data_IF_219528917576
#
_entry.id   IF_219528917576
#
_cell.length_a   1.000
_cell.length_b   1.000
_cell.length_c   1.000
_cell.angle_alpha   90.00
_cell.angle_beta   90.00
_cell.angle_gamma   90.00
#
_symmetry.space_group_name_H-M   'P 1'
#
loop_
_entity.id
_entity.type
_entity.pdbx_description
1 polymer ?
#
# COMPACT_ATOMS: atom_id res chain seq x y z
N UNK A 1 -12.13 -12.53 -70.30
CA UNK A 1 -11.18 -12.15 -69.78
C UNK A 1 -11.58 -11.30 -68.51
N UNK A 2 -11.48 -11.47 -67.70
CA UNK A 2 -11.23 -10.71 -66.26
C UNK A 2 -10.29 -9.64 -65.92
N UNK A 3 -10.23 -8.25 -66.04
CA UNK A 3 -9.62 -7.33 -65.43
C UNK A 3 -8.78 -7.36 -64.51
N UNK A 4 -7.27 -8.08 -64.86
CA UNK A 4 -6.30 -7.61 -64.16
C UNK A 4 -6.19 -6.40 -62.63
N UNK A 5 -6.73 -4.98 -63.15
CA UNK A 5 -6.40 -4.16 -62.60
C UNK A 5 -7.41 -4.17 -61.44
N UNK A 6 -8.38 -4.62 -61.73
CA UNK A 6 -9.86 -4.96 -60.56
C UNK A 6 -9.48 -5.41 -59.14
N UNK A 7 -8.76 -6.76 -59.75
CA UNK A 7 -8.19 -7.44 -58.77
C UNK A 7 -7.18 -6.48 -58.16
N UNK A 8 -5.96 -6.46 -58.89
CA UNK A 8 -5.56 -5.47 -58.15
C UNK A 8 -5.54 -4.40 -57.07
N UNK A 9 -6.52 -3.40 -57.27
CA UNK A 9 -7.25 -2.77 -56.48
C UNK A 9 -8.15 -2.89 -55.77
N UNK A 10 -8.91 -4.15 -55.39
CA UNK A 10 -9.40 -4.66 -54.14
C UNK A 10 -8.35 -5.30 -53.34
N UNK A 11 -7.41 -5.90 -54.15
CA UNK A 11 -6.31 -6.74 -52.86
C UNK A 11 -5.32 -5.32 -52.23
N UNK A 12 -4.85 -3.98 -53.19
CA UNK A 12 -4.59 -2.93 -52.45
C UNK A 12 -5.24 -2.35 -51.31
N UNK A 13 -6.59 -1.92 -51.73
CA UNK A 13 -7.37 -1.42 -50.34
C UNK A 13 -7.58 -2.63 -49.46
N UNK A 14 -7.42 -3.80 -49.39
CA UNK A 14 -7.73 -4.52 -48.23
C UNK A 14 -6.30 -4.38 -47.39
N UNK A 15 -5.01 -4.41 -48.74
CA UNK A 15 -3.94 -4.08 -47.17
C UNK A 15 -3.97 -2.92 -46.53
N UNK A 16 -4.53 -1.77 -47.24
CA UNK A 16 -4.68 -0.35 -46.72
C UNK A 16 -5.60 -0.20 -45.53
N UNK A 17 -6.78 -1.28 -45.52
CA UNK A 17 -7.80 -1.27 -44.52
C UNK A 17 -6.84 -1.98 -43.63
N UNK A 18 -6.33 -2.96 -43.64
CA UNK A 18 -5.40 -3.96 -42.09
C UNK A 18 -4.50 -3.02 -41.57
N UNK A 19 -3.41 -2.60 -42.83
CA UNK A 19 -2.81 -1.93 -42.52
C UNK A 19 -3.78 -0.53 -41.24
N UNK A 20 -4.24 0.17 -41.76
CA UNK A 20 -4.62 1.26 -41.00
C UNK A 20 -5.64 0.70 -39.67
N UNK A 21 -6.36 -0.25 -39.54
CA UNK A 21 -6.48 -1.26 -38.82
C UNK A 21 -6.00 -1.28 -37.53
N UNK A 22 -4.69 -1.95 -37.73
CA UNK A 22 -3.05 -2.30 -36.62
C UNK A 22 -2.65 -0.91 -36.58
N UNK A 23 -2.45 -0.23 -37.61
CA UNK A 23 -1.79 1.01 -36.68
C UNK A 23 -3.24 1.57 -35.73
N UNK A 24 -4.50 1.56 -35.59
CA UNK A 24 -5.59 2.35 -34.88
C UNK A 24 -5.48 1.22 -33.52
N UNK A 25 -5.16 -0.42 -33.68
CA UNK A 25 -4.77 -0.81 -32.98
C UNK A 25 -3.45 -0.70 -31.79
N UNK A 26 -2.44 -0.54 -32.48
CA UNK A 26 -1.17 -0.38 -31.93
C UNK A 26 -1.46 1.15 -30.95
N UNK A 27 -1.96 2.18 -31.92
CA UNK A 27 -2.05 3.43 -31.31
C UNK A 27 -3.05 3.44 -29.57
N UNK A 28 -4.00 2.36 -29.93
CA UNK A 28 -4.93 2.42 -28.47
C UNK A 28 -4.24 1.51 -27.69
N UNK A 29 -3.14 0.73 -27.71
CA UNK A 29 -2.33 -0.10 -26.91
C UNK A 29 -1.25 0.83 -26.22
N UNK A 30 -0.89 1.59 -27.42
CA UNK A 30 0.21 2.89 -26.54
C UNK A 30 -0.37 3.85 -26.12
N UNK A 31 -1.87 4.04 -26.36
CA UNK A 31 -2.13 5.06 -25.23
C UNK A 31 -2.71 4.68 -24.02
N UNK A 32 -3.26 3.27 -24.17
CA UNK A 32 -3.50 2.57 -23.02
C UNK A 32 -2.49 2.81 -21.67
N UNK A 33 -1.04 2.16 -22.25
CA UNK A 33 0.11 2.19 -22.24
C UNK A 33 0.56 3.67 -21.14
N UNK A 34 0.17 4.67 -21.64
CA UNK A 34 0.46 5.92 -21.57
C UNK A 34 -0.11 6.32 -20.24
N UNK A 35 -1.62 6.15 -20.65
CA UNK A 35 -2.57 6.42 -19.84
C UNK A 35 -2.24 5.88 -18.31
N UNK A 36 -1.65 4.18 -18.38
CA UNK A 36 -1.46 3.63 -17.22
C UNK A 36 -0.44 3.78 -16.32
N UNK A 37 0.85 4.37 -16.92
CA UNK A 37 2.24 4.57 -16.53
C UNK A 37 1.82 6.38 -15.94
N UNK A 38 0.79 6.95 -16.75
CA UNK A 38 1.08 8.57 -16.02
C UNK A 38 -0.27 8.21 -14.56
N UNK A 39 -1.03 7.36 -15.01
CA UNK A 39 -1.87 7.26 -13.33
C UNK A 39 -1.06 6.60 -12.53
N UNK A 40 -0.13 5.90 -12.40
CA UNK A 40 1.02 4.95 -11.67
C UNK A 40 1.93 6.73 -11.08
N UNK A 41 2.13 7.72 -11.82
CA UNK A 41 3.18 8.59 -11.54
C UNK A 41 2.57 9.61 -10.74
N UNK A 42 1.10 9.67 -10.69
CA UNK A 42 0.70 10.62 -9.47
C UNK A 42 0.88 9.98 -8.17
N UNK A 43 0.52 11.00 -7.36
CA UNK A 43 0.55 10.61 -5.76
C UNK A 43 -0.73 11.12 -5.31
N UNK A 44 -1.68 10.28 -4.75
CA UNK A 44 -2.90 11.31 -4.02
C UNK A 44 -2.55 11.54 -2.57
N UNK A 45 -2.63 12.67 -1.63
CA UNK A 45 -2.24 12.73 -0.41
C UNK A 45 -3.84 12.41 0.41
N UNK A 46 -4.54 11.97 0.68
CA UNK A 46 -5.43 11.67 1.29
C UNK A 46 -5.75 12.00 3.14
N UNK A 47 -7.19 12.89 3.15
CA UNK A 47 -6.88 13.41 4.46
C UNK A 47 -8.14 12.34 5.32
N UNK A 48 -8.65 11.15 6.05
CA UNK A 48 -9.07 10.39 6.34
C UNK A 48 -9.80 11.04 8.23
N UNK A 49 -10.88 11.20 8.01
CA UNK A 49 -11.49 11.76 9.47
C UNK A 49 -11.97 10.42 9.58
N UNK A 50 -11.50 9.78 11.01
CA UNK A 50 -12.54 8.50 11.88
C UNK A 50 -12.73 9.09 13.19
N UNK A 51 -13.95 8.60 13.58
CA UNK A 51 -14.31 8.60 15.18
C UNK A 51 -13.06 7.72 16.12
N UNK A 52 -12.78 8.74 16.84
CA UNK A 52 -11.40 7.95 17.29
C UNK A 52 -11.90 6.85 18.85
N UNK A 53 -13.33 6.95 19.17
CA UNK A 53 -13.95 6.13 20.69
C UNK A 53 -13.97 4.77 19.50
N UNK A 54 -14.28 4.68 18.03
CA UNK A 54 -15.21 3.65 17.84
C UNK A 54 -13.75 2.89 16.68
N UNK A 55 -12.94 3.64 16.45
CA UNK A 55 -11.16 3.15 15.97
C UNK A 55 -10.20 2.64 16.74
N UNK A 56 -9.79 3.39 17.96
CA UNK A 56 -8.64 3.25 18.73
C UNK A 56 -9.17 3.79 20.11
N UNK A 57 -10.15 3.14 21.15
CA UNK A 57 -10.91 2.79 21.89
C UNK A 57 -9.99 4.41 23.48
N UNK A 58 -9.96 5.26 23.41
CA UNK A 58 -9.26 5.56 25.20
C UNK A 58 -7.55 6.18 24.08
N UNK A 59 -7.87 6.10 22.88
CA UNK A 59 -6.28 6.29 22.34
C UNK A 59 -6.16 8.15 22.30
N UNK A 60 -7.48 8.85 22.33
CA UNK A 60 -7.15 9.87 22.37
C UNK A 60 -7.64 10.72 20.77
N UNK A 61 -7.52 11.79 20.46
CA UNK A 61 -6.78 12.71 19.08
C UNK A 61 -5.67 11.88 18.66
N UNK A 62 -5.68 11.69 17.08
CA UNK A 62 -3.60 11.04 16.73
C UNK A 62 -4.47 11.22 15.04
N UNK A 63 -2.88 11.44 15.21
CA UNK A 63 -2.77 11.99 13.53
C UNK A 63 -1.95 10.44 12.86
N UNK A 64 -2.20 9.91 12.17
CA UNK A 64 -1.51 8.66 11.27
C UNK A 64 -0.93 9.41 10.05
N UNK A 65 0.50 9.30 9.62
CA UNK A 65 0.63 9.05 7.94
C UNK A 65 0.75 7.58 8.17
N UNK A 66 -0.20 6.88 6.88
CA UNK A 66 -0.26 5.24 6.82
C UNK A 66 0.47 5.50 5.41
N UNK A 67 1.57 4.80 4.62
CA UNK A 67 1.95 4.22 3.44
C UNK A 67 2.22 2.86 3.27
N UNK A 68 2.18 2.56 2.54
CA UNK A 68 2.39 0.86 1.69
C UNK A 68 3.30 0.88 0.42
N UNK A 69 3.48 -0.40 0.15
CA UNK A 69 3.65 -0.78 -1.06
C UNK A 69 4.33 -0.29 -2.22
N UNK A 70 5.55 0.47 -1.95
CA UNK A 70 6.67 1.54 -2.46
C UNK A 70 7.27 0.57 -3.70
N UNK A 71 7.37 -0.62 -3.90
CA UNK A 71 8.64 -1.23 -4.90
C UNK A 71 9.34 -0.55 -5.43
N UNK A 72 10.19 0.00 -4.93
CA UNK A 72 11.53 0.48 -5.46
C UNK A 72 10.89 1.64 -6.00
N UNK A 73 10.04 2.53 -5.87
CA UNK A 73 9.76 3.95 -6.55
C UNK A 73 10.22 4.74 -5.84
N UNK A 74 11.55 5.20 -5.87
CA UNK A 74 12.57 6.15 -5.18
C UNK A 74 11.81 7.15 -5.32
N UNK A 75 10.68 7.51 -6.84
CA UNK A 75 10.26 9.30 -6.83
C UNK A 75 9.03 9.34 -6.19
N UNK A 76 8.07 8.56 -6.35
CA UNK A 76 6.65 8.62 -5.62
C UNK A 76 7.09 8.70 -3.95
N UNK A 77 7.95 7.90 -3.60
CA UNK A 77 8.57 7.26 -2.25
C UNK A 77 9.05 9.02 -1.45
N UNK A 78 10.25 9.59 -1.97
CA UNK A 78 10.06 11.23 -1.79
C UNK A 78 9.17 12.36 -1.94
N UNK A 79 8.62 12.08 -2.71
CA UNK A 79 6.66 12.81 -2.46
C UNK A 79 5.94 12.72 -1.65
N UNK A 80 5.95 11.27 -1.15
CA UNK A 80 5.40 10.87 -0.20
C UNK A 80 5.95 11.53 1.08
N UNK A 81 7.07 11.20 1.15
CA UNK A 81 8.32 11.69 2.06
C UNK A 81 8.03 13.36 2.52
N UNK A 82 7.70 14.12 1.48
CA UNK A 82 7.27 15.95 1.40
C UNK A 82 6.11 16.28 1.80
N UNK A 83 5.10 15.35 1.32
CA UNK A 83 3.91 15.59 2.17
C UNK A 83 3.48 15.12 3.43
N UNK A 84 4.43 14.11 4.06
CA UNK A 84 4.67 13.71 5.49
C UNK A 84 4.86 14.45 6.30
N UNK A 85 5.75 15.89 5.62
CA UNK A 85 6.86 16.63 6.09
C UNK A 85 5.96 17.78 6.44
N UNK A 86 4.71 17.89 5.29
CA UNK A 86 3.48 19.47 5.78
C UNK A 86 2.93 18.63 6.31
N UNK A 87 2.49 17.48 6.39
CA UNK A 87 1.06 17.01 7.59
C UNK A 87 1.59 17.01 8.98
N UNK A 88 2.73 16.56 9.71
CA UNK A 88 3.26 16.93 10.56
C UNK A 88 2.12 15.64 11.51
N UNK A 89 2.25 14.91 11.41
CA UNK A 89 1.84 13.41 12.02
C UNK A 89 2.33 13.27 12.82
N UNK A 90 1.49 12.76 14.14
CA UNK A 90 2.25 12.23 15.31
C UNK A 90 2.86 10.90 15.33
N UNK A 91 2.50 9.82 14.61
CA UNK A 91 3.30 8.72 13.95
C UNK A 91 3.04 8.21 12.75
N UNK A 92 4.05 7.77 11.71
CA UNK A 92 4.26 7.21 10.71
C UNK A 92 4.47 5.94 10.83
N UNK A 93 3.23 5.16 9.78
CA UNK A 93 3.56 3.31 9.97
C UNK A 93 3.64 3.12 8.11
N UNK A 94 4.51 2.31 7.87
CA UNK A 94 4.66 1.95 6.70
C UNK A 94 3.77 0.57 6.76
N UNK A 95 3.39 0.03 5.74
CA UNK A 95 3.09 -1.19 6.15
C UNK A 95 3.52 -2.20 5.08
N UNK A 96 4.88 -2.37 4.12
CA UNK A 96 5.00 -3.35 4.00
C UNK A 96 4.96 -2.97 2.55
N UNK A 97 5.97 -3.97 1.83
CA UNK A 97 6.20 -4.09 -0.16
C UNK A 97 6.90 -2.89 -0.22
N UNK A 98 8.20 -3.23 0.77
CA UNK A 98 9.20 -1.88 0.19
C UNK A 98 9.97 -1.75 -0.98
N UNK A 99 10.09 -2.90 -1.55
CA UNK A 99 10.25 -3.56 -2.87
C UNK A 99 9.88 -4.41 -3.59
N UNK A 100 10.19 -4.40 -4.86
CA UNK A 100 9.72 -5.85 -5.74
C UNK A 100 10.73 -7.04 -5.96
N UNK A 101 9.78 -8.13 -5.78
CA UNK A 101 10.45 -9.46 -5.20
C UNK A 101 11.49 -9.86 -6.43
N UNK A 102 10.65 -9.32 -7.81
CA UNK A 102 12.13 -10.19 -8.50
C UNK A 102 12.99 -9.15 -9.18
N UNK A 103 13.64 -7.85 -9.16
CA UNK A 103 14.23 -6.79 -9.05
C UNK A 103 15.51 -7.07 -8.55
N UNK A 104 16.68 -7.57 -9.38
CA UNK A 104 18.24 -7.86 -8.36
C UNK A 104 18.78 -6.71 -8.19
N UNK A 105 18.90 -5.55 -7.96
CA UNK A 105 19.25 -4.84 -7.64
C UNK A 105 18.32 -3.52 -6.76
N UNK A 106 18.23 -3.05 -5.41
CA UNK A 106 18.10 -2.22 -4.95
C UNK A 106 18.55 -1.28 -4.32
N UNK A 107 18.66 -0.16 -4.96
CA UNK A 107 19.87 0.74 -4.64
C UNK A 107 19.44 1.31 -3.33
N UNK A 108 19.83 1.53 -2.16
CA UNK A 108 19.42 1.23 -0.55
C UNK A 108 19.64 2.97 -0.05
N UNK A 109 20.67 3.64 -0.65
CA UNK A 109 20.89 4.79 -0.19
C UNK A 109 19.72 5.85 -0.18
N UNK A 110 18.95 5.80 -1.09
CA UNK A 110 17.79 6.81 -0.98
C UNK A 110 16.69 5.95 0.12
N UNK A 111 16.71 4.92 0.07
CA UNK A 111 15.46 4.28 1.05
C UNK A 111 16.24 4.53 2.61
N UNK A 112 17.13 4.51 2.96
CA UNK A 112 17.76 4.80 4.23
C UNK A 112 17.78 7.07 4.58
N UNK A 113 18.10 7.23 3.64
CA UNK A 113 17.72 8.88 3.33
C UNK A 113 16.41 9.35 3.74
N UNK A 114 15.55 8.69 2.95
CA UNK A 114 13.82 8.85 3.12
C UNK A 114 13.28 8.28 4.64
N UNK A 115 14.01 7.40 5.43
CA UNK A 115 13.63 6.72 6.48
C UNK A 115 13.95 7.60 7.47
N UNK A 116 14.91 7.87 7.07
CA UNK A 116 15.65 8.51 8.20
C UNK A 116 14.86 10.36 8.52
N UNK A 117 14.50 10.69 7.33
CA UNK A 117 13.30 12.26 7.09
C UNK A 117 12.24 11.66 7.84
N UNK A 118 11.44 10.61 7.75
CA UNK A 118 10.66 10.52 8.31
C UNK A 118 10.51 10.27 9.55
N UNK A 119 11.49 9.56 10.09
CA UNK A 119 11.99 9.30 11.35
C UNK A 119 12.15 10.42 12.22
N UNK A 120 12.72 11.95 11.18
CA UNK A 120 13.02 13.06 11.62
C UNK A 120 11.74 13.97 12.57
N UNK A 121 10.61 13.54 11.43
CA UNK A 121 9.21 14.02 11.44
C UNK A 121 8.64 13.39 12.86
N UNK A 122 8.15 12.29 12.72
CA UNK A 122 7.10 11.91 14.43
C UNK A 122 8.02 10.41 14.30
N UNK A 123 7.48 9.54 15.46
CA UNK A 123 8.13 8.23 15.28
C UNK A 123 7.68 7.81 14.44
N UNK A 124 8.15 6.35 13.50
CA UNK A 124 8.19 5.52 12.39
C UNK A 124 8.70 4.62 12.45
N UNK A 125 7.29 3.77 12.15
CA UNK A 125 8.08 1.94 12.50
C UNK A 125 7.20 1.62 11.42
N UNK A 126 7.36 0.60 10.65
CA UNK A 126 7.00 -0.34 9.84
C UNK A 126 7.05 -1.77 9.84
N UNK A 127 6.39 -2.61 9.10
CA UNK A 127 5.81 -4.03 8.78
C UNK A 127 7.27 -4.68 7.36
N UNK A 128 7.38 -5.69 7.09
CA UNK A 128 7.20 -6.46 6.16
C UNK A 128 5.74 -6.69 5.07
N UNK A 129 6.13 -6.69 3.83
CA UNK A 129 5.09 -7.47 2.74
C UNK A 129 5.89 -8.30 2.37
N UNK A 130 4.82 -9.18 1.19
CA UNK A 130 4.97 -10.68 1.10
C UNK A 130 6.12 -10.44 -0.07
N UNK A 131 6.46 -9.16 -0.65
CA UNK A 131 7.81 -9.00 -1.48
C UNK A 131 8.99 -8.80 -0.90
N UNK A 132 8.88 -8.14 0.23
CA UNK A 132 10.36 -8.10 1.12
C UNK A 132 10.82 -9.58 1.62
N UNK A 133 9.78 -10.76 1.45
CA UNK A 133 10.36 -11.44 1.95
C UNK A 133 12.22 -12.27 0.88
N UNK A 134 12.37 -11.92 -0.27
CA UNK A 134 13.14 -12.36 -1.13
C UNK A 134 14.16 -11.89 -1.03
N UNK A 135 14.21 -10.24 -0.52
CA UNK A 135 15.20 -9.57 -0.05
C UNK A 135 14.95 -9.07 1.79
N UNK A 136 14.67 -9.84 2.51
CA UNK A 136 14.65 -9.85 4.00
C UNK A 136 15.84 -8.76 4.33
N UNK A 137 17.00 -9.55 4.53
CA UNK A 137 18.28 -8.82 5.26
C UNK A 137 18.05 -7.84 5.06
N UNK A 138 18.05 -7.36 3.19
CA UNK A 138 18.64 -6.17 2.75
C UNK A 138 17.66 -5.27 2.79
N UNK A 139 16.03 -5.43 3.28
CA UNK A 139 15.16 -4.51 3.76
C UNK A 139 15.62 -4.08 5.34
N UNK A 140 15.58 -5.24 5.92
CA UNK A 140 15.91 -4.99 7.46
C UNK A 140 17.53 -4.45 7.83
N UNK A 141 18.57 -4.46 6.57
CA UNK A 141 19.69 -3.63 7.20
C UNK A 141 19.27 -2.18 6.61
N UNK A 142 18.50 -2.02 5.71
CA UNK A 142 18.07 -0.44 5.33
C UNK A 142 17.48 0.19 6.52
N UNK A 143 16.52 -0.58 7.03
CA UNK A 143 15.27 0.11 8.09
C UNK A 143 16.00 -0.05 9.57
N UNK A 144 17.19 -0.68 9.90
CA UNK A 144 18.15 -0.56 10.79
C UNK A 144 18.69 0.46 10.73
N UNK A 145 20.02 0.15 9.65
CA UNK A 145 20.56 1.68 9.15
C UNK A 145 19.80 3.17 9.30
N UNK A 146 18.28 3.07 9.08
CA UNK A 146 17.77 3.99 8.95
C UNK A 146 17.46 4.73 10.49
N UNK A 147 17.68 3.69 11.60
CA UNK A 147 16.97 3.51 12.99
C UNK A 147 15.77 3.71 13.14
N UNK A 148 15.13 3.21 11.92
CA UNK A 148 13.41 2.99 11.57
C UNK A 148 12.92 1.13 12.22
N UNK A 149 12.32 1.07 13.03
CA UNK A 149 12.13 -0.14 14.08
C UNK A 149 10.86 -1.13 12.86
N UNK A 150 11.27 -2.31 12.39
CA UNK A 150 10.59 -3.23 11.61
C UNK A 150 10.00 -4.19 12.51
N UNK A 151 8.49 -3.99 12.56
CA UNK A 151 7.59 -5.19 13.51
C UNK A 151 7.49 -6.14 12.88
N UNK A 152 8.20 -7.46 13.01
CA UNK A 152 7.83 -8.84 12.70
C UNK A 152 7.13 -9.62 14.09
N UNK A 153 5.99 -9.98 13.94
CA UNK A 153 5.13 -10.74 15.03
C UNK A 153 5.72 -10.27 16.37
N UNK A 154 5.55 -8.97 16.49
CA UNK A 154 5.96 -8.41 17.73
C UNK A 154 5.43 -7.50 17.97
N UNK A 155 5.45 -6.71 19.29
CA UNK A 155 5.00 -5.49 19.87
C UNK A 155 5.62 -4.25 20.32
N UNK A 156 5.31 -3.10 20.44
CA UNK A 156 5.66 -1.95 20.79
C UNK A 156 4.69 -1.11 21.59
N UNK A 157 4.91 -0.78 22.85
CA UNK A 157 4.07 0.26 23.31
C UNK A 157 4.45 1.40 23.57
N UNK A 158 3.78 2.49 22.74
CA UNK A 158 3.88 4.07 22.51
C UNK A 158 3.28 5.02 22.85
N UNK A 159 3.32 5.75 23.69
CA UNK A 159 3.07 6.67 24.60
C UNK A 159 2.12 8.01 23.63
N UNK A 160 0.57 8.10 23.07
CA UNK A 160 -0.07 9.04 22.19
C UNK A 160 0.23 10.20 23.29
N UNK A 161 0.14 11.57 22.13
CA UNK A 161 -0.04 12.64 22.67
C UNK A 161 -0.97 12.75 24.19
N UNK A 162 -2.00 12.11 24.03
CA UNK A 162 -2.91 12.36 25.18
C UNK A 162 -2.06 11.79 26.16
N UNK A 163 -1.26 11.16 26.09
CA UNK A 163 -0.63 10.37 27.18
C UNK A 163 -1.07 9.15 27.28
N UNK A 164 -2.03 8.38 26.62
CA UNK A 164 -2.49 6.90 26.80
C UNK A 164 -1.11 6.12 26.16
N UNK A 165 -1.18 4.49 26.42
CA UNK A 165 -0.65 3.57 25.88
C UNK A 165 -1.07 3.10 24.53
N UNK A 166 -0.60 3.84 23.50
CA UNK A 166 -1.18 2.49 22.35
C UNK A 166 -0.14 1.44 22.14
N UNK A 167 -0.31 0.09 22.00
CA UNK A 167 -0.21 -1.17 21.68
C UNK A 167 -0.08 -1.50 20.06
N UNK A 168 0.97 -1.36 19.42
CA UNK A 168 0.81 -1.29 18.11
C UNK A 168 1.79 -2.82 17.96
N UNK A 169 1.05 -3.45 17.41
CA UNK A 169 1.45 -4.76 17.14
C UNK A 169 1.80 -5.14 15.65
N UNK A 170 2.97 -5.72 15.40
CA UNK A 170 3.36 -5.77 13.62
C UNK A 170 3.47 -7.76 13.05
N UNK A 171 2.75 -7.67 12.35
CA UNK A 171 2.48 -9.38 12.38
C UNK A 171 3.57 -9.39 11.11
N UNK A 172 4.37 -11.08 10.83
CA UNK A 172 4.55 -11.37 9.90
C UNK A 172 3.71 -11.51 8.61
N UNK A 173 3.94 -11.83 7.49
CA UNK A 173 3.37 -11.93 6.03
C UNK A 173 2.54 -12.90 6.04
N UNK A 174 1.35 -12.65 5.87
CA UNK A 174 0.33 -13.98 5.55
C UNK A 174 0.57 -15.20 4.41
N UNK A 175 0.99 -14.38 3.46
CA UNK A 175 1.28 -14.96 2.14
C UNK A 175 2.15 -15.97 2.02
N UNK A 176 3.22 -15.44 2.85
CA UNK A 176 4.80 -16.21 3.37
C UNK A 176 4.50 -17.27 4.29
N UNK A 177 3.37 -17.17 4.97
CA UNK A 177 3.10 -18.24 6.35
C UNK A 177 3.87 -17.60 7.17
N UNK A 178 4.45 -16.60 7.48
CA UNK A 178 5.25 -16.14 8.93
C UNK A 178 4.50 -15.27 9.42
N UNK A 179 2.82 -15.16 9.66
CA UNK A 179 2.16 -14.89 11.01
C UNK A 179 2.10 -15.43 11.76
N UNK A 180 2.18 -14.89 12.60
CA UNK A 180 2.56 -15.66 14.34
C UNK A 180 1.30 -15.22 15.31
N UNK A 181 0.20 -15.17 15.03
CA UNK A 181 -0.89 -14.48 15.80
C UNK A 181 -0.70 -14.78 17.41
N UNK A 182 -0.46 -15.53 17.77
CA UNK A 182 -0.83 -15.90 19.03
C UNK A 182 0.59 -15.71 20.10
N UNK A 183 1.71 -15.38 19.28
CA UNK A 183 3.00 -15.06 19.79
C UNK A 183 2.78 -13.83 19.69
N UNK A 184 2.37 -12.76 18.80
CA UNK A 184 2.60 -11.23 19.14
C UNK A 184 1.06 -11.15 20.30
N UNK A 185 -0.39 -11.65 19.93
CA UNK A 185 -0.77 -11.48 21.15
C UNK A 185 -0.67 -11.39 22.38
N UNK A 186 -0.13 -12.99 22.90
CA UNK A 186 0.59 -13.27 24.25
C UNK A 186 1.47 -12.53 24.63
N UNK A 187 2.68 -11.75 23.75
CA UNK A 187 3.47 -10.81 23.87
C UNK A 187 2.62 -9.67 24.24
N UNK A 188 1.35 -8.98 24.81
CA UNK A 188 0.67 -8.06 24.86
C UNK A 188 -0.17 -7.75 26.15
N UNK A 189 1.10 -8.89 27.02
CA UNK A 189 0.42 -9.05 28.58
C UNK A 189 -1.17 -8.45 28.97
N UNK A 190 -1.35 -8.43 29.87
CA UNK A 190 -2.77 -8.48 30.91
C UNK A 190 -3.84 -6.74 30.61
N UNK A 191 -2.82 -5.93 30.37
CA UNK A 191 -3.35 -4.65 30.45
C UNK A 191 -4.30 -4.15 29.05
N UNK A 192 -5.13 -3.38 29.69
CA UNK A 192 -6.36 -3.16 28.76
C UNK A 192 -6.10 -1.87 27.73
N UNK A 193 -4.86 -2.04 26.62
CA UNK A 193 -4.59 -0.62 25.77
C UNK A 193 -5.10 -1.13 25.01
N UNK A 194 -6.00 0.15 23.77
CA UNK A 194 -5.95 0.57 22.09
C UNK A 194 -5.06 -0.44 21.67
N UNK A 195 -5.20 -1.29 20.84
CA UNK A 195 -4.09 -2.26 19.67
C UNK A 195 -4.35 -1.37 18.30
N UNK A 196 -3.54 -1.01 18.09
CA UNK A 196 -3.54 -0.69 16.48
C UNK A 196 -2.18 -1.95 15.74
N UNK A 197 -3.04 -2.48 14.71
CA UNK A 197 -2.11 -3.84 14.43
C UNK A 197 -1.61 -3.44 13.08
N UNK A 198 -0.77 -3.96 12.56
CA UNK A 198 0.06 -4.07 11.12
C UNK A 198 -0.22 -5.23 10.79
N UNK A 199 -0.62 -5.47 9.60
CA UNK A 199 -0.74 -6.27 9.01
C UNK A 199 -0.73 -6.08 7.43
N UNK A 200 0.39 -6.70 6.33
CA UNK A 200 0.23 -6.33 5.09
C UNK A 200 -0.81 -6.49 4.79
N UNK A 201 -1.01 -7.90 4.59
CA UNK A 201 -2.60 -8.72 3.60
C UNK A 201 -3.35 -8.49 4.32
N UNK A 202 -4.74 -7.72 4.12
CA UNK A 202 -5.54 -7.47 5.05
C UNK A 202 -6.64 -8.94 5.24
N UNK A 203 -6.54 -10.16 4.66
CA UNK A 203 -7.00 -11.24 4.88
C UNK A 203 -6.41 -11.59 5.98
N UNK A 204 -5.50 -11.43 6.87
CA UNK A 204 -4.63 -11.74 7.84
C UNK A 204 -5.88 -11.43 9.08
N UNK A 205 -6.82 -10.65 8.87
CA UNK A 205 -8.17 -10.66 9.67
C UNK A 205 -8.76 -11.61 10.24
N UNK A 206 -9.12 -12.91 9.15
CA UNK A 206 -9.81 -14.00 9.50
C UNK A 206 -8.49 -14.79 11.08
N UNK A 207 -7.42 -14.72 10.57
CA UNK A 207 -6.40 -16.17 11.46
C UNK A 207 -6.38 -14.79 12.87
N UNK A 208 -6.97 -13.47 12.91
CA UNK A 208 -7.03 -12.42 13.90
C UNK A 208 -8.72 -11.70 14.93
N UNK A 209 -9.75 -13.29 14.28
CA UNK A 209 -10.95 -12.80 14.38
C UNK A 209 -11.30 -13.23 15.93
N UNK A 210 -10.36 -13.99 16.76
CA UNK A 210 -10.64 -14.74 18.19
C UNK A 210 -9.51 -13.94 18.85
N UNK A 211 -9.04 -12.56 18.66
CA UNK A 211 -7.82 -11.89 19.47
C UNK A 211 -8.83 -10.36 19.31
N UNK A 212 -8.00 -9.59 20.45
CA UNK A 212 -8.43 -8.47 20.74
C UNK A 212 -7.57 -7.50 20.18
N UNK A 213 -7.74 -6.51 19.35
CA UNK A 213 -7.71 -5.79 18.63
C UNK A 213 -8.88 -4.62 17.99
N UNK A 214 -8.82 -3.54 18.01
CA UNK A 214 -9.42 -2.17 17.43
C UNK A 214 -9.35 -2.25 16.15
N UNK A 215 -8.19 -1.44 15.41
CA UNK A 215 -7.71 -1.28 14.56
C UNK A 215 -6.45 -1.39 13.46
N UNK A 216 -6.77 -1.97 12.49
CA UNK A 216 -5.72 -2.49 11.59
C UNK A 216 -5.35 -1.82 10.56
N UNK A 217 -4.02 -1.70 10.10
CA UNK A 217 -3.72 -0.91 8.50
C UNK A 217 -3.07 -1.96 7.88
N UNK A 218 -3.14 -1.86 6.65
CA UNK A 218 -2.84 -2.85 5.14
C UNK A 218 -3.07 -2.28 3.87
N UNK A 219 -2.02 -2.69 3.50
CA UNK A 219 -1.80 -2.85 2.04
C UNK A 219 -1.71 -4.01 1.05
N UNK A 220 -0.88 -4.69 0.35
CA UNK A 220 -1.11 -5.30 -0.46
C UNK A 220 -1.95 -5.96 -1.57
N UNK A 221 -3.48 -5.11 -1.11
CA UNK A 221 -3.98 -5.38 -2.39
C UNK A 221 -3.85 -4.61 -3.56
N UNK A 222 -3.32 -3.19 -3.58
CA UNK A 222 -3.29 -2.14 -4.48
C UNK A 222 -4.55 -1.80 -4.91
N UNK A 223 -5.52 -1.60 -4.72
CA UNK A 223 -7.06 -1.98 -5.26
C UNK A 223 -6.54 -2.44 -6.04
N UNK A 224 -6.44 -3.83 -6.21
CA UNK A 224 -6.46 -4.43 -8.06
C UNK A 224 -5.29 -3.45 -8.92
N UNK A 225 -4.99 -2.48 -8.75
CA UNK A 225 -4.52 -1.03 -9.95
C UNK A 225 -5.63 -1.23 -10.81
N UNK A 226 -6.81 -1.36 -10.27
CA UNK A 226 -8.16 -1.22 -11.59
C UNK A 226 -8.74 -0.71 -11.01
N UNK A 227 -9.30 0.61 -10.72
CA UNK A 227 -10.81 1.87 -10.37
C UNK A 227 -11.63 1.80 -11.78
N UNK A 228 -12.81 1.87 -11.53
CA UNK A 228 -14.02 1.97 -12.78
C UNK A 228 -14.31 3.32 -12.28
N UNK A 229 -14.12 4.19 -13.62
CA UNK A 229 -14.01 5.34 -13.48
C UNK A 229 -15.34 6.03 -13.38
N UNK A 230 -16.61 5.59 -13.23
CA UNK A 230 -17.89 5.83 -13.44
C UNK A 230 -18.40 5.69 -11.92
N UNK A 231 -17.61 4.71 -11.34
CA UNK A 231 -18.40 4.52 -10.00
C UNK A 231 -17.56 4.71 -8.85
N UNK A 232 -16.13 5.06 -9.49
CA UNK A 232 -14.94 4.80 -8.22
C UNK A 232 -14.53 3.85 -7.48
N UNK A 233 -15.45 2.95 -7.89
CA UNK A 233 -14.91 1.62 -6.98
C UNK A 233 -13.94 0.66 -7.65
N UNK A 234 -13.38 0.35 -6.89
CA UNK A 234 -12.01 -0.81 -7.34
C UNK A 234 -12.38 -2.46 -7.35
N UNK A 235 -11.24 -2.63 -8.54
CA UNK A 235 -11.70 -4.10 -8.69
C UNK A 235 -10.73 -4.97 -8.79
N UNK A 236 -10.53 -5.70 -7.43
CA UNK A 236 -10.00 -6.67 -6.78
C UNK A 236 -10.13 -7.91 -7.34
N UNK A 237 -9.38 -9.06 -7.72
CA UNK A 237 -9.79 -10.43 -7.52
C UNK A 237 -9.19 -11.28 -6.87
N UNK A 238 -8.14 -10.63 -5.74
CA UNK A 238 -7.85 -11.04 -4.63
C UNK A 238 -8.63 -11.22 -3.35
N UNK A 239 -8.79 -9.64 -2.73
CA UNK A 239 -9.60 -9.50 -1.65
C UNK A 239 -10.68 -8.79 -1.76
N UNK A 240 -11.88 -9.27 -0.74
CA UNK A 240 -13.06 -8.76 -0.78
C UNK A 240 -12.59 -7.16 -0.21
N UNK A 241 -11.67 -6.60 0.06
CA UNK A 241 -11.13 -5.62 0.53
C UNK A 241 -10.17 -4.59 -0.26
N UNK A 242 -10.34 -4.23 -1.09
CA UNK A 242 -9.31 -3.51 -1.85
C UNK A 242 -8.68 -2.16 -1.68
N UNK A 243 -9.53 -1.35 -1.30
CA UNK A 243 -8.87 -0.29 -0.41
C UNK A 243 -10.47 0.65 0.02
N UNK A 244 -9.99 1.30 1.38
CA UNK A 244 -10.85 2.00 2.09
C UNK A 244 -10.89 1.81 3.25
N UNK A 245 -11.65 1.74 4.35
CA UNK A 245 -12.05 1.68 5.56
C UNK A 245 -13.26 0.49 5.86
N UNK A 246 -13.21 -0.66 6.45
CA UNK A 246 -14.28 -1.57 6.58
C UNK A 246 -14.35 -1.47 8.31
N UNK A 247 -16.03 -1.82 8.22
CA UNK A 247 -15.76 -2.21 9.55
C UNK A 247 -15.78 -4.07 10.05
N UNK A 248 -15.34 -4.41 10.94
CA UNK A 248 -15.07 -6.27 11.23
C UNK A 248 -15.89 -6.51 12.51
N UNK A 249 -15.81 -7.55 12.44
CA UNK A 249 -16.66 -8.57 13.48
C UNK A 249 -15.64 -7.60 14.84
N UNK A 250 -17.14 -7.34 16.02
CA UNK A 250 -16.72 -7.23 17.09
C UNK A 250 -16.43 -5.75 17.36
N UNK A 251 -16.97 -4.81 16.37
CA UNK A 251 -16.37 -3.35 16.61
C UNK A 251 -14.71 -2.85 16.22
N UNK A 252 -14.62 -4.28 15.64
CA UNK A 252 -13.06 -3.82 14.94
C UNK A 252 -13.32 -3.07 13.84
N UNK A 253 -12.09 -2.27 12.90
CA UNK A 253 -11.67 -1.71 11.65
C UNK A 253 -10.62 -2.14 11.10
N UNK A 254 -10.61 -2.45 9.91
CA UNK A 254 -9.77 -2.89 8.70
C UNK A 254 -9.54 -1.43 7.87
N UNK A 255 -8.70 -0.71 7.66
CA UNK A 255 -7.96 0.12 6.47
C UNK A 255 -7.28 -0.38 6.05
N UNK A 256 -7.68 -0.40 4.72
CA UNK A 256 -6.72 -0.95 3.21
C UNK A 256 -5.74 0.31 2.17
N UNK A 257 -4.69 0.29 2.23
CA UNK A 257 -4.61 1.37 1.14
C UNK A 257 -4.48 1.07 0.14
N UNK A 258 -4.33 1.76 -1.14
CA UNK A 258 -4.35 1.55 -2.80
C UNK A 258 -2.48 1.44 -2.82
N UNK A 259 -1.38 1.52 -1.66
CA UNK A 259 -0.19 1.61 -1.83
C UNK A 259 0.26 3.02 -2.49
N UNK A 260 1.38 3.21 -2.32
CA UNK A 260 2.14 4.31 -3.49
C UNK A 260 3.26 4.02 -4.39
N UNK A 261 4.01 2.66 -4.43
CA UNK A 261 3.99 2.09 -6.14
C UNK A 261 3.04 1.77 -6.74
N UNK A 262 3.55 0.64 -7.48
CA UNK A 262 3.37 -0.34 -9.09
C UNK A 262 4.13 -1.32 -8.91
N UNK A 263 3.51 -2.33 -9.35
CA UNK A 263 4.47 -3.59 -9.75
C UNK A 263 4.48 -3.54 -11.10
N UNK A 264 3.97 -3.24 -11.72
CA UNK A 264 4.14 -3.37 -13.20
C UNK A 264 4.29 -2.01 -14.01
N UNK A 265 4.41 -1.02 -13.25
CA UNK A 265 4.29 0.52 -13.18
C UNK A 265 3.20 0.99 -13.84
N UNK A 266 2.22 0.16 -13.94
CA UNK A 266 0.93 0.97 -14.61
C UNK A 266 0.06 0.65 -13.24
N UNK A 267 -1.11 1.66 -13.27
CA UNK A 267 -2.35 1.84 -12.77
C UNK A 267 -3.59 2.28 -13.92
N UNK A 268 -4.71 2.03 -13.60
CA UNK A 268 -6.16 2.11 -14.51
C UNK A 268 -6.90 2.91 -13.48
N UNK A 269 -7.15 4.21 -13.63
CA UNK A 269 -8.07 4.77 -12.61
C UNK A 269 -8.40 4.47 -11.08
N UNK A 270 -6.92 4.51 -10.38
CA UNK A 270 -6.42 3.69 -9.83
C UNK A 270 -5.02 4.77 -8.45
N UNK A 271 -5.36 5.43 -8.29
CA UNK A 271 -3.83 6.77 -8.47
C UNK A 271 -3.34 6.08 -7.38
N UNK A 272 -2.07 5.65 -6.51
CA UNK A 272 -1.12 5.83 -5.77
C UNK A 272 -1.53 6.96 -4.56
N UNK A 273 -1.23 6.01 -3.26
CA UNK A 273 -1.78 7.02 -2.23
C UNK A 273 -1.35 7.27 -1.10
N UNK A 274 -1.25 8.31 -0.31
CA UNK A 274 -0.84 8.51 1.19
C UNK A 274 -1.91 8.99 1.80
N UNK A 275 -2.01 8.32 3.07
CA UNK A 275 -3.42 8.34 3.52
C UNK A 275 -2.41 9.22 5.22
N UNK A 276 -3.57 10.37 5.82
CA UNK A 276 -3.26 11.26 6.87
C UNK A 276 -4.96 10.35 7.74
N UNK A 277 -4.78 9.60 8.25
CA UNK A 277 -5.64 8.87 9.42
C UNK A 277 -5.72 9.93 10.81
N UNK A 278 -6.90 10.56 10.75
CA UNK A 278 -6.93 11.42 11.66
C UNK A 278 -8.22 11.03 12.64
N UNK A 279 -7.86 10.44 13.65
CA UNK A 279 -8.37 9.93 14.71
C UNK A 279 -9.37 11.27 15.60
N UNK A 280 -10.47 11.48 15.67
CA UNK A 280 -11.36 12.84 16.37
C UNK A 280 -12.33 12.45 17.31
#
# INVERSE_FOLDING_TARGET
MKCPRLLTRILNARKTLTYGLLLLVLGGILGLKSLGHHTASQLECNSITLPAEQTLPGAGALRIAFFSDIHNNAGLFNETIAHIEQARPDLIIFGGDFVVAYQRFMRTSWAVEGLRRLSAVAPCMGILGNHDYEKQEQVERVFHTAGVPLLRNGAVDWKTPAGTTLRIIGLGDYNEGDDAPERCMKACGQEEHPVLLLAHDPESRWRLRNYDWDFMLSGHTHAGQLGNPFTGTYISFRSSMPAGCYDFEGGRRVFVTRGVGSILGMRFFCTPELNIIELK
#
